data_IF_838683083715
#
_entry.id   IF_838683083715
#
_cell.length_a   1.000
_cell.length_b   1.000
_cell.length_c   1.000
_cell.angle_alpha   90.00
_cell.angle_beta   90.00
_cell.angle_gamma   90.00
#
_symmetry.space_group_name_H-M   'P 1'
#
loop_
_entity.id
_entity.type
_entity.pdbx_description
1 polymer ?
#
# COMPACT_ATOMS: atom_id res chain seq x y z
N UNK A 1 3.80 -16.27 -20.96
CA UNK A 1 4.14 -16.80 -22.31
C UNK A 1 3.31 -16.64 -23.33
N UNK A 2 1.90 -16.20 -23.52
CA UNK A 2 1.15 -15.39 -24.08
C UNK A 2 1.72 -14.65 -24.71
N UNK A 3 2.04 -13.13 -23.93
CA UNK A 3 2.48 -12.22 -24.71
C UNK A 3 3.64 -12.52 -25.76
N UNK A 4 4.48 -12.95 -25.56
CA UNK A 4 5.80 -13.75 -26.80
C UNK A 4 5.26 -14.37 -27.05
N UNK A 5 4.29 -15.42 -27.18
CA UNK A 5 3.95 -16.16 -28.47
C UNK A 5 4.79 -17.69 -27.54
N UNK A 6 5.27 -17.29 -26.47
CA UNK A 6 6.49 -18.77 -26.25
C UNK A 6 5.34 -20.20 -25.87
N UNK A 7 5.99 -21.04 -26.29
CA UNK A 7 5.29 -22.86 -25.82
C UNK A 7 5.61 -23.02 -24.64
N UNK A 8 7.11 -22.19 -23.86
CA UNK A 8 7.66 -23.27 -22.71
C UNK A 8 8.84 -21.89 -22.42
N UNK A 9 8.94 -21.53 -20.98
CA UNK A 9 9.93 -20.55 -20.32
C UNK A 9 11.37 -20.27 -21.11
N UNK A 10 11.59 -21.82 -21.74
CA UNK A 10 13.12 -21.59 -22.06
C UNK A 10 12.73 -21.49 -23.74
N UNK A 11 11.76 -21.72 -24.32
CA UNK A 11 11.36 -21.14 -25.92
C UNK A 11 11.84 -19.47 -26.09
N UNK A 12 12.57 -19.62 -27.14
CA UNK A 12 12.53 -18.27 -27.99
C UNK A 12 11.17 -17.77 -27.87
N UNK A 13 11.16 -16.23 -27.86
CA UNK A 13 9.76 -15.80 -28.07
C UNK A 13 9.07 -15.40 -29.23
N UNK A 14 8.12 -15.98 -30.15
CA UNK A 14 7.52 -15.97 -31.19
C UNK A 14 7.07 -14.63 -31.91
N UNK A 15 6.86 -13.98 -30.75
CA UNK A 15 6.05 -12.28 -31.09
C UNK A 15 6.69 -11.33 -30.05
N UNK A 16 5.90 -10.33 -30.39
CA UNK A 16 6.59 -8.88 -29.39
C UNK A 16 8.24 -8.97 -29.20
N UNK A 17 9.15 -9.55 -29.79
CA UNK A 17 10.38 -9.71 -29.66
C UNK A 17 11.22 -8.38 -29.32
N UNK A 18 11.97 -8.79 -28.32
CA UNK A 18 12.68 -7.34 -28.30
C UNK A 18 13.38 -6.71 -29.40
N UNK A 19 13.15 -5.54 -29.65
CA UNK A 19 13.57 -5.07 -31.13
C UNK A 19 15.06 -5.20 -31.28
N UNK A 20 15.75 -5.77 -32.53
CA UNK A 20 17.13 -5.95 -32.92
C UNK A 20 17.89 -4.81 -32.51
N UNK A 21 18.91 -5.09 -32.13
CA UNK A 21 20.30 -4.58 -31.91
C UNK A 21 20.06 -3.79 -30.35
N UNK A 22 19.33 -4.09 -29.34
CA UNK A 22 18.52 -3.49 -28.51
C UNK A 22 19.63 -3.20 -27.63
N UNK A 23 20.90 -3.81 -27.48
CA UNK A 23 21.92 -3.35 -27.04
C UNK A 23 22.77 -1.92 -27.42
N UNK A 24 22.25 -1.64 -28.75
CA UNK A 24 22.98 -0.55 -29.09
C UNK A 24 21.98 0.65 -28.40
N UNK A 25 20.71 0.66 -27.75
CA UNK A 25 19.76 1.35 -27.43
C UNK A 25 20.72 2.50 -26.46
N UNK A 26 20.08 3.43 -25.92
CA UNK A 26 19.83 4.12 -24.63
C UNK A 26 19.39 3.71 -23.39
N UNK A 27 19.93 3.68 -22.56
CA UNK A 27 18.72 3.61 -21.31
C UNK A 27 17.76 3.36 -21.25
N UNK A 28 17.66 5.01 -21.72
CA UNK A 28 15.85 5.55 -21.58
C UNK A 28 14.78 4.79 -22.40
N UNK A 29 16.01 4.41 -24.15
CA UNK A 29 15.26 3.69 -24.68
C UNK A 29 14.42 2.65 -24.55
N UNK A 30 15.79 1.74 -23.80
CA UNK A 30 15.68 0.25 -23.13
C UNK A 30 14.67 0.01 -21.80
N UNK A 31 14.62 1.56 -21.34
CA UNK A 31 13.67 1.45 -20.28
C UNK A 31 12.18 2.04 -20.93
N UNK A 32 11.66 2.77 -21.60
CA UNK A 32 10.70 2.99 -22.54
C UNK A 32 9.87 1.57 -23.02
N UNK A 33 10.60 1.30 -23.37
CA UNK A 33 10.40 -0.38 -24.52
C UNK A 33 9.77 -1.38 -23.02
N UNK A 34 10.64 -1.42 -21.77
CA UNK A 34 10.31 -2.59 -20.61
C UNK A 34 9.42 -1.64 -20.62
N UNK A 35 9.07 -0.49 -20.23
CA UNK A 35 7.57 -0.03 -19.63
C UNK A 35 6.36 -0.08 -20.54
N UNK A 36 6.53 0.03 -22.16
CA UNK A 36 5.53 -0.27 -22.87
C UNK A 36 4.69 -1.92 -22.46
N UNK A 37 5.95 -2.97 -22.22
CA UNK A 37 5.46 -4.42 -22.12
C UNK A 37 4.98 -4.35 -20.75
N UNK A 38 5.44 -3.83 -19.61
CA UNK A 38 4.82 -3.54 -18.49
C UNK A 38 3.30 -3.14 -18.45
N UNK A 39 3.07 -2.18 -19.05
CA UNK A 39 1.75 -1.45 -19.45
C UNK A 39 0.97 -2.62 -20.18
N UNK A 40 1.18 -3.08 -21.05
CA UNK A 40 0.58 -4.04 -21.65
C UNK A 40 0.05 -5.42 -20.65
N UNK A 41 0.99 -5.88 -20.07
CA UNK A 41 0.47 -7.04 -18.87
C UNK A 41 -0.65 -6.00 -17.62
N UNK A 42 -0.27 -4.93 -17.30
CA UNK A 42 -0.57 -4.57 -16.28
C UNK A 42 -2.30 -4.42 -17.21
N UNK A 43 -2.63 -3.51 -18.69
CA UNK A 43 -3.77 -3.29 -18.76
C UNK A 43 -4.74 -4.86 -19.18
N UNK A 44 -4.36 -6.04 -19.57
CA UNK A 44 -4.72 -6.70 -20.00
C UNK A 44 -4.83 -7.86 -19.01
N UNK A 45 -3.83 -7.90 -17.61
CA UNK A 45 -3.73 -9.16 -17.80
C UNK A 45 -4.31 -8.40 -15.94
N UNK A 46 -3.81 -7.35 -15.34
CA UNK A 46 -3.90 -7.21 -13.83
C UNK A 46 -4.90 -5.69 -13.52
N UNK A 47 -5.62 -5.03 -14.51
CA UNK A 47 -6.50 -3.97 -14.72
C UNK A 47 -7.48 -4.93 -14.67
N UNK A 48 -7.69 -6.24 -14.38
CA UNK A 48 -9.56 -6.63 -14.64
C UNK A 48 -10.32 -6.06 -13.50
N UNK A 49 -11.27 -5.65 -13.37
CA UNK A 49 -11.78 -5.19 -12.25
C UNK A 49 -11.60 -3.63 -11.69
N UNK A 50 -11.04 -2.67 -12.19
CA UNK A 50 -10.19 -1.57 -11.33
C UNK A 50 -10.81 -0.43 -12.24
N UNK A 51 -11.89 -0.15 -11.71
CA UNK A 51 -13.31 0.95 -12.17
C UNK A 51 -13.05 2.00 -10.94
N UNK A 52 -12.46 1.55 -9.52
CA UNK A 52 -12.02 2.22 -8.40
C UNK A 52 -11.19 3.24 -8.58
N UNK A 53 -9.90 3.18 -9.17
CA UNK A 53 -9.28 4.13 -9.73
C UNK A 53 -9.16 5.13 -10.51
N UNK A 54 -10.11 5.08 -11.61
CA UNK A 54 -10.98 6.40 -12.25
C UNK A 54 -11.94 6.83 -12.21
N UNK A 55 -12.28 6.99 -10.99
CA UNK A 55 -13.54 7.84 -10.26
C UNK A 55 -13.13 8.95 -10.05
N UNK A 56 -13.58 10.59 -10.68
CA UNK A 56 -13.26 11.79 -10.25
C UNK A 56 -14.01 11.84 -8.97
N UNK A 57 -15.03 10.84 -8.63
CA UNK A 57 -16.47 10.87 -7.75
C UNK A 57 -15.85 11.30 -6.26
N UNK A 58 -14.59 11.52 -6.22
CA UNK A 58 -13.83 11.96 -4.44
C UNK A 58 -13.51 12.90 -5.03
N UNK A 59 -12.75 13.62 -5.96
CA UNK A 59 -12.74 14.93 -5.93
C UNK A 59 -13.54 16.09 -6.62
N UNK A 60 -14.63 15.40 -6.70
CA UNK A 60 -16.09 15.94 -6.43
C UNK A 60 -16.71 16.10 -5.62
N UNK A 61 -17.02 15.27 -4.74
CA UNK A 61 -16.66 15.31 -3.06
C UNK A 61 -16.22 16.67 -2.54
N UNK A 62 -14.95 16.62 -2.31
CA UNK A 62 -14.22 17.67 -1.67
C UNK A 62 -14.47 18.84 -2.61
N UNK A 63 -14.87 19.18 -3.82
CA UNK A 63 -14.95 19.89 -4.35
C UNK A 63 -16.52 21.04 -4.00
N UNK A 64 -17.64 19.77 -3.50
CA UNK A 64 -18.76 20.18 -3.01
C UNK A 64 -18.54 20.56 -1.99
N UNK A 65 -17.68 19.61 -0.96
CA UNK A 65 -17.48 20.06 0.37
C UNK A 65 -17.23 21.32 0.62
N UNK A 66 -15.98 21.51 -0.41
CA UNK A 66 -15.25 23.30 -0.26
C UNK A 66 -15.79 24.02 -0.54
N UNK A 67 -16.89 24.51 -1.40
CA UNK A 67 -18.31 24.67 -1.70
C UNK A 67 -18.92 25.17 -0.60
N UNK A 68 -19.74 23.55 -0.10
CA UNK A 68 -20.24 24.29 1.17
C UNK A 68 -19.78 24.46 2.54
N UNK A 69 -18.47 24.57 2.59
CA UNK A 69 -17.87 25.28 3.83
C UNK A 69 -17.35 26.80 3.27
N UNK A 70 -17.16 27.42 2.26
CA UNK A 70 -17.40 28.55 1.81
C UNK A 70 -18.95 29.66 1.86
N UNK A 71 -19.71 28.42 2.23
CA UNK A 71 -20.78 29.19 2.56
C UNK A 71 -21.16 28.90 4.37
N UNK A 72 -20.01 28.59 4.88
CA UNK A 72 -20.72 28.57 6.14
C UNK A 72 -19.79 29.82 6.50
N UNK A 73 -20.95 30.85 8.00
CA UNK A 73 -20.60 32.15 8.36
C UNK A 73 -20.31 31.87 9.80
N UNK A 74 -19.16 31.82 9.76
CA UNK A 74 -17.92 31.36 11.54
C UNK A 74 -18.66 32.83 12.38
N UNK A 75 -19.11 33.52 12.08
CA UNK A 75 -19.40 34.61 13.45
C UNK A 75 -20.71 33.89 13.63
N UNK A 76 -21.96 34.02 12.71
CA UNK A 76 -23.35 33.69 13.08
C UNK A 76 -23.41 32.01 13.69
N UNK A 77 -22.28 31.22 13.10
CA UNK A 77 -22.48 29.77 13.32
C UNK A 77 -23.38 29.07 12.35
N UNK A 78 -23.73 29.64 10.95
CA UNK A 78 -24.42 28.69 10.40
C UNK A 78 -24.19 29.24 8.70
N UNK A 79 -24.95 28.18 7.96
CA UNK A 79 -24.77 28.31 6.77
C UNK A 79 -26.01 29.18 5.96
N UNK A 80 -25.32 29.92 5.14
CA UNK A 80 -25.79 30.98 4.22
C UNK A 80 -26.06 30.13 3.09
N UNK A 81 -27.10 30.14 2.37
CA UNK A 81 -27.56 30.04 0.72
C UNK A 81 -27.13 31.20 0.47
N UNK A 82 -27.22 31.17 -0.99
CA UNK A 82 -27.59 32.11 -2.48
C UNK A 82 -28.76 32.91 -1.77
N UNK A 83 -30.12 32.37 -1.54
CA UNK A 83 -31.46 32.87 -1.56
C UNK A 83 -31.92 33.24 -0.01
N UNK A 84 -30.71 33.58 0.44
CA UNK A 84 -30.41 34.65 1.84
C UNK A 84 -31.33 33.46 2.97
N UNK A 85 -31.79 31.96 2.49
CA UNK A 85 -31.65 31.17 3.58
C UNK A 85 -30.69 30.81 4.49
N UNK A 86 -30.99 30.86 5.33
CA UNK A 86 -30.53 29.94 7.07
C UNK A 86 -30.29 28.99 7.92
N UNK A 87 -28.99 28.07 7.95
CA UNK A 87 -29.49 26.92 8.34
C UNK A 87 -28.28 26.48 9.70
N UNK A 88 -28.84 26.16 10.58
CA UNK A 88 -27.91 25.74 11.95
C UNK A 88 -27.00 24.37 11.65
N UNK A 89 -27.14 23.44 10.96
CA UNK A 89 -26.82 22.20 10.97
C UNK A 89 -26.43 22.50 9.73
N UNK A 90 -25.75 21.43 8.95
CA UNK A 90 -25.11 20.97 7.30
C UNK A 90 -25.97 20.08 6.87
N UNK A 91 -26.66 19.44 7.37
CA UNK A 91 -27.80 18.41 6.93
C UNK A 91 -29.25 18.75 6.71
N UNK A 92 -29.44 20.13 7.19
CA UNK A 92 -30.63 20.97 6.94
C UNK A 92 -30.29 21.49 5.69
N UNK A 93 -29.11 22.07 5.87
CA UNK A 93 -28.18 22.90 4.48
C UNK A 93 -28.16 22.30 3.34
N UNK A 94 -27.88 21.07 3.61
CA UNK A 94 -27.67 19.96 2.03
C UNK A 94 -29.36 19.68 1.66
N UNK A 95 -30.50 19.30 2.25
CA UNK A 95 -31.72 19.26 1.76
C UNK A 95 -32.27 20.18 1.22
N UNK A 96 -32.02 21.67 1.91
CA UNK A 96 -32.53 22.56 0.75
C UNK A 96 -31.74 22.77 -0.02
N UNK A 97 -30.12 22.31 -0.75
CA UNK A 97 -29.90 22.64 -1.55
C UNK A 97 -30.12 21.35 -2.93
N UNK A 98 -30.83 20.31 -2.05
CA UNK A 98 -31.11 19.51 -3.11
C UNK A 98 -32.14 19.89 -3.42
N UNK A 99 -33.42 20.30 -2.82
CA UNK A 99 -34.87 20.67 -2.80
C UNK A 99 -34.83 22.03 -3.22
N UNK A 100 -33.99 23.06 -3.57
CA UNK A 100 -34.53 24.08 -4.03
C UNK A 100 -33.56 24.54 -5.27
N UNK A 101 -31.98 24.32 -4.97
CA UNK A 101 -31.07 24.33 -5.95
C UNK A 101 -30.82 23.43 -7.13
N UNK A 102 -31.50 22.18 -6.65
CA UNK A 102 -31.58 20.70 -7.65
C UNK A 102 -29.97 19.95 -7.22
N UNK A 103 -29.30 20.17 -6.49
CA UNK A 103 -28.10 19.37 -5.89
C UNK A 103 -28.28 18.49 -5.44
N UNK A 104 -26.85 17.49 -6.50
CA UNK A 104 -27.24 16.28 -6.59
C UNK A 104 -25.86 15.61 -5.74
N UNK A 105 -26.24 14.75 -5.04
CA UNK A 105 -25.43 14.22 -4.03
C UNK A 105 -25.17 12.78 -4.06
N UNK A 106 -23.70 12.14 -4.51
CA UNK A 106 -23.61 10.54 -4.37
C UNK A 106 -24.37 9.71 -3.43
N UNK A 107 -24.92 9.08 -4.22
CA UNK A 107 -25.59 7.83 -3.51
C UNK A 107 -25.08 6.82 -3.37
N UNK A 108 -25.11 5.74 -2.55
CA UNK A 108 -24.62 4.62 -2.69
C UNK A 108 -24.99 3.73 -4.11
N UNK A 109 -23.95 3.51 -4.89
CA UNK A 109 -24.71 2.90 -6.24
C UNK A 109 -24.77 1.62 -6.11
N UNK A 110 -25.90 1.06 -6.77
CA UNK A 110 -26.16 -0.19 -6.99
C UNK A 110 -25.14 -1.39 -7.65
N UNK A 111 -24.87 -2.09 -7.00
CA UNK A 111 -23.75 -2.92 -7.65
C UNK A 111 -24.51 -3.82 -8.90
N UNK A 112 -24.33 -3.28 -9.89
CA UNK A 112 -24.82 -4.12 -10.99
C UNK A 112 -24.20 -5.37 -11.59
N UNK A 113 -25.02 -6.42 -11.60
CA UNK A 113 -24.50 -8.16 -11.59
C UNK A 113 -24.24 -8.22 -13.08
N UNK A 114 -23.40 -8.10 -13.78
CA UNK A 114 -22.76 -9.17 -14.54
C UNK A 114 -22.19 -10.20 -14.60
N UNK A 115 -22.85 -11.28 -15.63
CA UNK A 115 -21.90 -12.63 -15.43
C UNK A 115 -20.24 -12.29 -15.73
N UNK A 116 -19.27 -12.42 -14.82
CA UNK A 116 -18.45 -12.01 -14.47
C UNK A 116 -17.37 -13.90 -14.71
N UNK A 117 -15.84 -13.83 -14.96
CA UNK A 117 -15.20 -14.80 -15.00
C UNK A 117 -15.18 -15.50 -13.57
N UNK A 118 -14.55 -14.55 -12.77
CA UNK A 118 -14.23 -14.81 -10.98
C UNK A 118 -12.67 -15.75 -10.72
N UNK A 119 -12.68 -15.93 -12.05
CA UNK A 119 -10.89 -17.05 -11.76
C UNK A 119 -10.24 -15.63 -12.47
N UNK A 120 -10.25 -15.15 -13.40
CA UNK A 120 -9.56 -14.31 -13.89
C UNK A 120 -9.68 -12.46 -13.00
N UNK A 121 -10.35 -12.48 -12.55
CA UNK A 121 -10.76 -11.67 -11.62
C UNK A 121 -10.01 -11.66 -10.30
N UNK A 122 -9.88 -12.75 -9.93
CA UNK A 122 -9.28 -13.48 -8.78
C UNK A 122 -7.74 -13.44 -8.74
N UNK A 123 -6.92 -13.60 -10.48
CA UNK A 123 -5.68 -13.89 -10.57
C UNK A 123 -5.27 -12.63 -10.81
N UNK A 124 -6.03 -11.97 -11.44
CA UNK A 124 -5.84 -9.90 -11.62
C UNK A 124 -5.68 -9.60 -10.49
N UNK A 125 -6.42 -9.54 -9.19
CA UNK A 125 -6.41 -9.44 -7.92
C UNK A 125 -5.53 -9.72 -7.21
N UNK A 126 -4.91 -10.86 -7.01
CA UNK A 126 -3.85 -11.73 -6.40
C UNK A 126 -2.52 -10.84 -7.31
N UNK A 127 -2.21 -10.89 -8.14
CA UNK A 127 -1.60 -9.87 -9.27
C UNK A 127 -1.04 -8.56 -8.36
N UNK A 128 -2.33 -7.72 -8.34
CA UNK A 128 -1.98 -6.44 -8.02
C UNK A 128 -1.55 -6.29 -6.59
N UNK A 129 -2.23 -7.20 -5.67
CA UNK A 129 -2.07 -7.16 -4.16
C UNK A 129 -0.34 -8.01 -4.12
N UNK A 130 0.08 -8.87 -4.79
CA UNK A 130 1.32 -9.31 -4.63
C UNK A 130 2.34 -8.27 -5.82
N UNK A 131 2.20 -7.60 -6.61
CA UNK A 131 2.94 -6.79 -7.08
C UNK A 131 3.24 -5.16 -6.42
N UNK A 132 2.05 -5.05 -5.41
CA UNK A 132 2.42 -4.04 -4.27
C UNK A 132 3.00 -4.04 -3.29
N UNK A 133 2.87 -5.68 -2.76
CA UNK A 133 3.71 -6.46 -1.52
C UNK A 133 5.23 -6.26 -2.12
N UNK A 134 5.17 -6.56 -3.18
CA UNK A 134 6.82 -6.53 -3.30
C UNK A 134 7.01 -5.16 -3.72
N UNK A 135 6.63 -4.59 -4.09
CA UNK A 135 7.42 -2.88 -4.44
C UNK A 135 7.28 -2.42 -2.79
N UNK A 136 6.53 -2.36 -2.05
CA UNK A 136 6.54 -2.12 -0.61
C UNK A 136 7.68 -2.95 -0.15
N UNK A 137 8.00 -3.94 0.43
CA UNK A 137 9.40 -4.76 0.52
C UNK A 137 10.61 -3.64 -0.44
N UNK A 138 10.41 -4.35 -1.23
CA UNK A 138 12.05 -3.20 -1.94
C UNK A 138 11.92 -1.79 -1.70
N UNK A 139 10.88 -1.09 -1.42
CA UNK A 139 10.68 0.30 -1.47
C UNK A 139 11.31 0.43 0.27
N UNK A 140 11.09 -0.23 0.77
CA UNK A 140 12.00 -0.24 2.53
C UNK A 140 13.78 -0.83 2.29
N UNK A 141 13.58 -1.71 1.46
CA UNK A 141 15.21 -1.96 1.61
C UNK A 141 15.61 -1.31 0.63
N UNK A 142 15.40 -0.54 -0.20
CA UNK A 142 15.70 0.74 -1.06
C UNK A 142 15.77 1.84 0.28
N UNK A 143 15.03 2.02 1.06
CA UNK A 143 15.04 3.20 1.60
C UNK A 143 14.25 4.43 1.06
N UNK A 144 13.32 3.93 0.00
CA UNK A 144 12.70 4.94 -0.83
C UNK A 144 11.54 5.65 -0.06
N UNK A 145 11.52 6.26 0.55
CA UNK A 145 10.10 7.03 1.31
C UNK A 145 9.40 7.36 0.44
N UNK A 146 9.44 7.61 -1.03
CA UNK A 146 8.33 8.37 -1.85
C UNK A 146 7.64 6.80 -2.16
N UNK A 147 8.22 5.69 -2.98
CA UNK A 147 7.32 4.64 -2.96
C UNK A 147 6.70 3.87 -1.74
N UNK A 148 7.61 3.91 -0.39
CA UNK A 148 6.64 3.79 0.64
C UNK A 148 5.17 4.47 1.09
N UNK A 149 5.23 6.00 1.13
CA UNK A 149 4.03 6.45 0.91
C UNK A 149 3.31 6.39 -0.24
N UNK A 150 3.26 5.83 -1.36
CA UNK A 150 2.95 5.74 -2.55
C UNK A 150 2.23 3.95 -2.31
N UNK A 151 2.77 3.28 -1.85
CA UNK A 151 2.46 2.21 -1.79
C UNK A 151 1.29 2.01 -0.36
N UNK A 152 1.50 3.03 0.59
CA UNK A 152 1.03 3.06 1.98
C UNK A 152 -0.65 3.89 1.51
N UNK A 153 -0.87 4.05 0.41
CA UNK A 153 -1.92 4.79 -0.16
C UNK A 153 -3.00 3.86 -0.89
N UNK A 154 -2.63 2.59 -1.40
CA UNK A 154 -2.61 1.45 -1.51
C UNK A 154 -3.17 0.57 -0.18
N UNK A 155 -2.32 0.39 0.51
CA UNK A 155 -2.89 -0.26 1.64
C UNK A 155 -3.50 0.29 2.19
N UNK A 156 -3.62 1.70 2.60
CA UNK A 156 -5.08 1.83 3.32
C UNK A 156 -5.96 1.61 3.10
N UNK A 157 -6.53 1.47 1.61
CA UNK A 157 -7.77 1.45 0.89
C UNK A 157 -7.58 -0.27 1.02
N UNK A 158 -6.64 -0.80 0.75
CA UNK A 158 -7.08 -2.71 1.50
C UNK A 158 -7.35 -2.64 2.64
N UNK A 159 -7.33 -1.91 3.55
CA UNK A 159 -7.43 -2.11 5.33
C UNK A 159 -8.81 -1.54 5.28
N UNK A 160 -9.28 -0.81 4.70
CA UNK A 160 -10.17 -0.47 4.31
C UNK A 160 -11.57 -1.54 4.34
N UNK A 161 -10.86 -2.54 3.02
CA UNK A 161 -11.97 -3.51 2.09
C UNK A 161 -11.77 -4.73 3.05
N UNK A 162 -10.48 -4.62 4.02
CA UNK A 162 -10.66 -5.81 4.76
C UNK A 162 -11.47 -5.53 6.34
N UNK A 163 -11.80 -3.96 6.52
CA UNK A 163 -11.86 -3.67 7.53
C UNK A 163 -11.33 -3.93 8.69
N UNK A 164 -9.97 -3.60 8.35
CA UNK A 164 -8.66 -3.94 9.50
C UNK A 164 -8.36 -2.03 10.24
N UNK A 165 -9.16 -1.71 11.06
CA UNK A 165 -9.32 -0.40 11.56
C UNK A 165 -8.82 -0.15 12.05
N UNK A 166 -7.33 -0.74 12.67
CA UNK A 166 -6.23 -0.18 13.37
C UNK A 166 -5.52 0.19 12.29
N UNK A 167 -5.03 -0.47 11.27
CA UNK A 167 -4.14 -0.61 10.23
C UNK A 167 -4.58 0.66 9.24
N UNK A 168 -6.34 0.57 9.25
CA UNK A 168 -6.89 1.86 8.04
C UNK A 168 -6.45 3.47 9.08
N UNK A 169 -6.34 2.72 9.94
CA UNK A 169 -6.16 4.55 11.11
C UNK A 169 -4.73 5.01 11.16
N UNK A 170 -3.91 4.00 11.67
CA UNK A 170 -2.30 3.95 11.19
C UNK A 170 -2.40 4.37 9.99
N UNK A 171 -1.99 3.83 8.75
CA UNK A 171 -1.84 4.24 7.41
C UNK A 171 -2.34 5.78 7.41
N UNK A 172 -3.82 6.13 7.69
CA UNK A 172 -4.26 7.50 7.27
C UNK A 172 -3.42 8.33 8.17
N UNK A 173 -3.26 8.16 9.69
CA UNK A 173 -1.81 8.93 10.72
C UNK A 173 -0.87 8.94 9.64
N UNK A 174 0.09 7.98 9.34
CA UNK A 174 1.08 8.37 8.47
C UNK A 174 0.93 8.75 7.30
N UNK A 175 -0.19 8.65 6.27
CA UNK A 175 0.15 9.43 5.35
C UNK A 175 -0.24 11.33 5.85
N UNK A 176 -0.56 11.79 6.82
CA UNK A 176 -1.33 12.84 7.03
C UNK A 176 -0.06 13.52 7.57
N UNK A 177 0.63 12.89 8.81
CA UNK A 177 2.25 13.42 9.26
C UNK A 177 2.92 14.07 7.82
N UNK A 178 2.77 12.92 6.57
CA UNK A 178 4.32 13.94 5.57
C UNK A 178 2.95 14.48 4.69
N UNK A 179 2.00 14.93 4.06
CA UNK A 179 1.01 15.53 3.35
C UNK A 179 0.90 16.90 4.49
N UNK A 180 0.15 16.79 5.35
CA UNK A 180 -0.34 17.95 6.32
C UNK A 180 0.18 18.31 7.68
N UNK A 181 0.43 17.35 8.95
CA UNK A 181 0.60 17.75 9.87
C UNK A 181 1.69 18.10 10.56
N UNK A 182 2.74 17.81 9.23
CA UNK A 182 4.39 17.92 10.13
C UNK A 182 4.53 19.63 9.25
N UNK A 183 5.91 20.62 9.90
CA UNK A 183 5.91 21.30 8.98
C UNK A 183 6.98 20.50 7.67
N UNK A 184 6.97 21.29 6.90
CA UNK A 184 8.00 20.39 5.63
C UNK A 184 9.46 19.68 5.64
N UNK A 185 10.02 20.52 6.55
CA UNK A 185 11.08 19.94 7.61
C UNK A 185 10.90 18.40 7.58
N UNK A 186 10.20 18.29 8.82
CA UNK A 186 9.75 17.57 9.87
C UNK A 186 9.15 16.18 9.04
N UNK A 187 8.26 16.67 7.77
CA UNK A 187 7.89 15.60 6.83
C UNK A 187 8.76 15.01 6.00
N UNK A 188 9.69 16.04 5.84
CA UNK A 188 10.95 15.03 4.93
C UNK A 188 12.00 14.16 5.75
N UNK A 189 11.91 14.50 7.36
CA UNK A 189 12.43 14.17 8.29
C UNK A 189 12.06 12.47 7.99
N UNK A 190 10.34 12.68 8.44
CA UNK A 190 10.17 11.53 8.96
C UNK A 190 9.70 10.58 7.85
N UNK A 191 9.69 10.84 6.52
CA UNK A 191 9.53 10.37 5.20
C UNK A 191 10.24 9.79 5.05
N UNK A 192 12.13 9.90 5.19
CA UNK A 192 13.40 9.13 4.95
C UNK A 192 13.48 8.79 6.38
N UNK A 193 13.50 9.05 7.29
CA UNK A 193 13.65 7.69 8.61
C UNK A 193 12.55 7.22 8.97
N UNK A 194 11.74 6.49 7.54
CA UNK A 194 11.04 5.35 7.90
C UNK A 194 11.93 3.66 7.99
N UNK A 195 13.16 3.65 7.42
CA UNK A 195 14.14 2.67 7.81
C UNK A 195 15.48 2.50 8.24
N UNK A 196 15.99 1.95 8.67
CA UNK A 196 17.61 1.98 9.20
C UNK A 196 18.22 0.96 8.28
N UNK A 197 19.65 1.55 8.43
CA UNK A 197 20.77 0.42 7.48
C UNK A 197 21.74 -0.01 8.63
N UNK A 198 21.82 -0.86 9.24
CA UNK A 198 22.28 -1.47 10.44
C UNK A 198 23.62 -1.73 10.07
N UNK A 199 23.43 -2.60 8.84
CA UNK A 199 24.49 -3.54 8.23
C UNK A 199 25.13 -3.14 7.09
N UNK A 200 24.74 -1.77 6.50
CA UNK A 200 25.96 -0.89 5.67
C UNK A 200 24.93 -1.78 4.39
N UNK A 201 25.47 -1.20 3.22
CA UNK A 201 25.44 -1.55 1.71
C UNK A 201 23.63 -1.40 1.10
N UNK A 202 23.80 -1.39 -0.17
CA UNK A 202 22.56 -1.00 -0.77
C UNK A 202 21.40 -2.32 -0.63
N UNK A 203 19.93 -2.15 -0.56
CA UNK A 203 19.17 -3.54 -0.27
C UNK A 203 19.33 -3.46 0.80
N UNK A 204 19.97 -3.45 2.04
CA UNK A 204 20.23 -3.85 3.26
C UNK A 204 19.06 -3.11 4.51
N UNK A 205 18.51 -1.89 3.58
CA UNK A 205 17.92 -1.04 4.54
C UNK A 205 16.83 -2.08 5.52
N UNK A 206 16.31 -1.97 6.82
CA UNK A 206 14.92 -2.59 7.79
C UNK A 206 14.56 -1.80 8.06
N UNK A 207 12.37 -2.09 7.84
CA UNK A 207 11.99 -0.62 8.59
C UNK A 207 12.11 -0.49 10.02
N UNK A 208 12.25 0.43 10.18
CA UNK A 208 12.12 1.04 12.10
C UNK A 208 11.13 0.45 12.78
N UNK A 209 9.85 -0.14 12.24
CA UNK A 209 9.39 -1.01 13.13
C UNK A 209 9.91 -2.33 13.65
N UNK A 210 10.16 -2.69 12.23
CA UNK A 210 10.77 -4.22 12.56
C UNK A 210 12.09 -4.45 13.16
N UNK A 211 12.93 -2.67 13.41
CA UNK A 211 14.08 -2.84 14.04
C UNK A 211 14.10 -2.59 15.42
N UNK A 212 12.30 -1.78 15.58
CA UNK A 212 12.03 -1.55 17.35
C UNK A 212 11.84 -3.32 17.81
N UNK A 213 11.17 -4.29 17.18
CA UNK A 213 10.92 -5.38 17.05
C UNK A 213 11.85 -6.36 18.04
N UNK A 214 12.53 -5.98 16.97
CA UNK A 214 14.37 -6.83 16.74
C UNK A 214 15.02 -6.32 18.57
N UNK A 215 14.69 -4.74 18.82
CA UNK A 215 15.49 -4.46 19.74
C UNK A 215 14.61 -4.86 20.76
N UNK A 216 13.28 -4.82 21.36
CA UNK A 216 12.45 -5.34 22.16
C UNK A 216 12.58 -6.51 22.67
N UNK A 217 12.81 -7.48 21.10
CA UNK A 217 12.76 -8.75 21.21
C UNK A 217 14.58 -9.23 22.03
N UNK A 218 15.66 -8.71 21.27
CA UNK A 218 16.61 -9.04 22.08
C UNK A 218 16.78 -8.46 23.85
N UNK A 219 16.51 -7.47 24.34
CA UNK A 219 15.74 -6.73 25.34
C UNK A 219 15.25 -7.86 26.22
N UNK A 220 14.02 -8.15 25.71
CA UNK A 220 13.72 -9.67 26.26
C UNK A 220 14.04 -10.85 26.44
N UNK A 221 15.24 -10.97 25.64
CA UNK A 221 16.02 -12.30 25.56
C UNK A 221 16.81 -12.13 26.92
N UNK A 222 17.44 -11.07 27.16
CA UNK A 222 18.25 -10.78 27.96
C UNK A 222 18.13 -10.91 29.42
N UNK A 223 17.06 -9.71 29.63
CA UNK A 223 15.63 -10.13 31.08
C UNK A 223 15.69 -12.05 31.15
N UNK A 224 15.37 -12.60 30.38
CA UNK A 224 14.52 -13.82 30.67
C UNK A 224 15.83 -14.63 31.02
N UNK A 225 17.07 -14.44 30.62
CA UNK A 225 18.71 -14.66 30.88
C UNK A 225 18.75 -14.91 32.39
N UNK A 226 18.04 -13.60 33.09
CA UNK A 226 18.76 -13.50 34.72
C UNK A 226 17.61 -14.18 35.77
N UNK A 227 16.37 -14.61 34.95
CA UNK A 227 15.66 -15.74 35.83
C UNK A 227 15.32 -14.80 36.95
N UNK A 228 15.35 -15.27 38.26
CA UNK A 228 14.89 -14.98 39.33
C UNK A 228 15.46 -13.44 39.80
N UNK A 229 16.27 -13.03 39.29
CA UNK A 229 17.37 -11.77 39.20
C UNK A 229 16.72 -10.53 38.78
N UNK A 230 15.36 -10.61 37.80
CA UNK A 230 14.80 -9.46 36.95
C UNK A 230 14.16 -8.56 38.22
N UNK A 231 14.75 -7.43 37.95
CA UNK A 231 14.37 -6.14 38.89
C UNK A 231 13.87 -4.81 38.06
N UNK A 232 13.48 -3.87 38.28
CA UNK A 232 12.90 -2.97 37.50
C UNK A 232 14.30 -2.44 37.06
N UNK A 233 15.21 -2.33 38.27
CA UNK A 233 17.10 -1.54 37.66
C UNK A 233 17.52 -2.47 37.15
N UNK A 234 17.57 -3.74 37.38
CA UNK A 234 18.13 -4.66 36.17
C UNK A 234 17.47 -4.74 34.41
N UNK A 235 16.30 -4.19 34.76
CA UNK A 235 15.96 -4.28 33.32
C UNK A 235 16.14 -2.85 32.81
N UNK A 236 16.07 -1.71 33.25
CA UNK A 236 16.96 -0.20 32.90
C UNK A 236 18.16 -0.57 32.61
N UNK A 237 18.91 -1.17 33.50
CA UNK A 237 20.46 -0.98 33.08
C UNK A 237 20.29 -2.23 31.39
N UNK A 238 19.89 -3.48 31.42
CA UNK A 238 19.25 -4.09 30.35
C UNK A 238 19.43 -3.04 28.92
N UNK A 239 17.87 -2.31 29.19
CA UNK A 239 17.82 -1.71 28.04
C UNK A 239 18.44 -0.65 27.66
N UNK A 240 19.61 0.01 28.60
CA UNK A 240 20.09 0.95 27.78
C UNK A 240 21.38 0.87 27.44
N UNK A 241 21.65 -0.42 28.04
CA UNK A 241 22.94 -1.20 27.58
C UNK A 241 23.48 -1.72 26.48
N UNK A 242 21.88 -2.14 26.22
CA UNK A 242 22.23 -3.56 24.98
C UNK A 242 22.92 -2.80 23.82
N UNK A 243 22.84 -1.98 23.51
CA UNK A 243 23.25 -1.18 21.66
C UNK A 243 24.89 -1.58 22.40
N UNK A 244 25.38 -0.54 23.51
CA UNK A 244 26.46 -0.53 23.74
C UNK A 244 27.02 -2.22 23.74
N UNK A 245 26.80 -3.40 24.50
CA UNK A 245 27.42 -4.59 24.47
C UNK A 245 26.78 -5.05 23.00
N UNK A 246 25.92 -5.07 21.94
CA UNK A 246 26.39 -5.32 21.26
C UNK A 246 27.80 -5.00 20.26
N UNK A 247 27.15 -3.62 20.16
CA UNK A 247 28.94 -2.86 19.50
C UNK A 247 29.84 -3.73 19.75
N UNK A 248 29.93 -3.32 21.32
CA UNK A 248 31.12 -4.50 22.02
C UNK A 248 31.69 -6.00 21.10
N UNK A 249 30.33 -6.30 20.80
CA UNK A 249 30.09 -8.19 20.46
C UNK A 249 30.83 -7.58 19.19
N UNK A 250 30.40 -6.94 17.99
CA UNK A 250 30.56 -7.19 16.54
C UNK A 250 31.87 -6.78 16.53
N UNK A 251 32.71 -5.80 17.64
CA UNK A 251 33.65 -5.18 17.36
C UNK A 251 34.81 -7.09 17.88
N UNK A 252 34.84 -7.20 18.88
CA UNK A 252 35.49 -8.25 19.11
C UNK A 252 35.26 -9.28 18.18
N UNK A 253 34.05 -9.70 17.31
CA UNK A 253 33.79 -10.64 16.21
C UNK A 253 34.98 -10.24 15.51
N UNK A 254 34.71 -9.20 14.70
CA UNK A 254 35.82 -8.68 14.12
C UNK A 254 37.08 -8.42 14.25
N UNK A 255 37.75 -8.15 15.05
CA UNK A 255 38.75 -8.15 15.63
C UNK A 255 39.62 -9.59 15.59
N UNK A 256 38.62 -10.66 15.92
CA UNK A 256 39.07 -11.84 16.12
C UNK A 256 38.95 -13.09 14.26
N UNK A 257 38.31 -12.04 13.55
CA UNK A 257 38.28 -12.95 12.02
C UNK A 257 37.25 -14.14 12.08
N UNK A 258 36.68 -13.90 13.61
CA UNK A 258 35.57 -14.84 13.57
C UNK A 258 34.19 -14.39 12.28
N UNK A 259 34.06 -15.59 11.38
CA UNK A 259 32.82 -15.58 10.60
C UNK A 259 31.80 -16.18 11.42
N UNK A 260 30.94 -15.58 11.21
CA UNK A 260 29.28 -16.18 11.57
C UNK A 260 29.15 -17.39 10.32
N UNK A 261 28.51 -18.23 10.98
CA UNK A 261 28.17 -19.71 9.76
C UNK A 261 28.02 -18.93 8.62
N UNK A 262 27.84 -19.30 7.18
CA UNK A 262 27.46 -18.57 6.57
C UNK A 262 25.80 -19.15 6.40
N UNK A 263 24.83 -18.32 5.77
CA UNK A 263 23.87 -18.12 5.31
C UNK A 263 23.74 -19.33 4.77
N UNK A 264 22.51 -20.60 5.05
CA UNK A 264 22.20 -21.49 4.21
C UNK A 264 21.98 -21.57 3.05
N UNK A 265 22.55 -22.01 1.64
CA UNK A 265 22.15 -21.33 0.28
C UNK A 265 20.81 -21.54 0.29
N UNK A 266 20.06 -20.02 -0.63
CA UNK A 266 18.85 -20.52 -0.69
C UNK A 266 18.01 -21.42 -1.59
N UNK A 267 17.25 -22.08 -1.26
CA UNK A 267 16.45 -23.34 -1.81
C UNK A 267 16.28 -23.05 -3.35
N UNK A 268 17.13 -23.44 -4.48
CA UNK A 268 16.06 -23.69 -5.82
C UNK A 268 14.52 -23.65 -5.59
N UNK A 269 13.87 -22.56 -6.12
CA UNK A 269 12.57 -22.67 -6.17
C UNK A 269 12.38 -22.93 -7.76
N UNK A 270 12.93 -23.43 -8.96
CA UNK A 270 13.13 -23.59 -10.17
C UNK A 270 12.08 -24.31 -10.30
N UNK A 271 11.56 -25.78 -9.90
CA UNK A 271 10.80 -26.62 -9.81
C UNK A 271 9.69 -26.43 -9.41
N UNK A 272 9.39 -25.70 -8.41
CA UNK A 272 7.89 -25.24 -7.40
C UNK A 272 7.14 -23.79 -8.67
N UNK A 273 8.15 -23.47 -9.25
CA UNK A 273 7.96 -22.20 -9.67
C UNK A 273 7.07 -23.03 -11.68
N UNK A 274 8.14 -23.83 -11.78
CA UNK A 274 7.82 -24.41 -13.18
C UNK A 274 6.05 -25.55 -12.60
N UNK A 275 5.79 -26.22 -11.69
CA UNK A 275 4.90 -26.88 -11.42
C UNK A 275 3.67 -25.41 -11.22
N UNK A 276 3.96 -24.54 -10.50
CA UNK A 276 3.29 -23.70 -10.66
C UNK A 276 2.57 -23.45 -11.79
N UNK A 277 3.46 -22.61 -13.03
CA UNK A 277 3.61 -22.47 -14.59
C UNK A 277 1.88 -23.55 -14.76
N UNK A 278 2.98 -24.76 -14.53
CA UNK A 278 2.43 -25.77 -15.71
C UNK A 278 0.49 -26.01 -14.96
N UNK A 279 -0.17 -26.02 -13.39
CA UNK A 279 -1.16 -26.10 -13.10
C UNK A 279 -1.55 -24.62 -13.22
N UNK A 280 -1.31 -23.65 -13.66
CA UNK A 280 -1.66 -22.32 -14.05
C UNK A 280 -2.00 -22.28 -15.22
N UNK A 281 -1.36 -22.94 -15.95
CA UNK A 281 -1.61 -23.25 -17.68
C UNK A 281 -3.31 -24.55 -18.15
N UNK A 282 -2.73 -25.51 -17.30
CA UNK A 282 -3.90 -26.89 -16.87
C UNK A 282 -5.40 -26.08 -16.83
N UNK A 283 -5.22 -24.78 -16.11
CA UNK A 283 -6.23 -24.29 -15.22
C UNK A 283 -6.70 -23.10 -16.01
N UNK A 284 -5.90 -22.71 -16.93
CA UNK A 284 -6.77 -21.86 -18.23
C UNK A 284 -6.27 -20.41 -17.36
N UNK A 285 -5.85 -20.17 -16.63
CA UNK A 285 -6.07 -19.14 -14.80
C UNK A 285 -5.46 -17.39 -16.18
N UNK A 286 -4.68 -17.84 -17.02
CA UNK A 286 -4.49 -16.25 -17.95
C UNK A 286 -5.37 -15.98 -18.82
N UNK A 287 -6.28 -17.02 -18.92
CA UNK A 287 -7.45 -16.70 -20.58
C UNK A 287 -8.97 -16.21 -19.38
N UNK A 288 -9.54 -14.92 -19.90
CA UNK A 288 -10.87 -15.19 -19.60
C UNK A 288 -12.10 -15.71 -20.14
N UNK A 289 -12.50 -16.45 -19.37
CA UNK A 289 -13.87 -17.27 -19.97
C UNK A 289 -15.16 -17.01 -19.39
N UNK A 290 -16.55 -16.58 -20.14
CA UNK A 290 -17.78 -16.33 -20.08
C UNK A 290 -17.78 -17.79 -19.14
N UNK A 291 -18.71 -17.14 -17.81
CA UNK A 291 -19.86 -18.50 -17.61
C UNK A 291 -18.70 -19.54 -17.41
N UNK A 292 -17.12 -19.50 -16.62
CA UNK A 292 -16.41 -20.71 -16.23
C UNK A 292 -17.23 -20.97 -14.48
N UNK A 293 -17.68 -22.05 -14.50
CA UNK A 293 -18.20 -22.81 -12.86
C UNK A 293 -17.06 -23.14 -12.27
N UNK A 294 -16.79 -22.55 -10.74
CA UNK A 294 -15.49 -22.96 -10.25
C UNK A 294 -15.82 -22.33 -8.54
N UNK A 295 -14.78 -22.22 -8.24
CA UNK A 295 -14.64 -21.75 -6.44
C UNK A 295 -15.19 -20.09 -6.17
N UNK A 296 -14.13 -19.88 -7.39
CA UNK A 296 -14.14 -18.09 -7.93
C UNK A 296 -15.54 -17.44 -8.13
N UNK A 297 -16.76 -17.94 -8.08
CA UNK A 297 -17.67 -17.79 -9.07
C UNK A 297 -18.04 -15.98 -8.66
N UNK A 298 -17.86 -16.22 -7.09
CA UNK A 298 -18.43 -15.04 -6.19
C UNK A 298 -17.42 -13.97 -5.82
N UNK A 299 -16.24 -14.40 -6.56
CA UNK A 299 -14.99 -13.02 -6.10
C UNK A 299 -15.31 -11.87 -6.74
N UNK A 300 -14.86 -11.13 -5.49
CA UNK A 300 -15.27 -9.23 -5.52
C UNK A 300 -13.61 -9.08 -5.22
N UNK A 301 -12.94 -8.48 -6.26
CA UNK A 301 -11.92 -7.59 -6.19
C UNK A 301 -11.64 -6.66 -4.53
N UNK A 302 -10.86 -7.10 -3.67
CA UNK A 302 -10.88 -6.13 -2.46
C UNK A 302 -10.98 -4.44 -2.84
N UNK A 303 -10.38 -4.08 -4.09
CA UNK A 303 -10.34 -2.51 -4.28
C UNK A 303 -12.02 -2.42 -4.87
N UNK A 304 -12.60 -3.13 -5.16
CA UNK A 304 -13.83 -2.89 -5.52
C UNK A 304 -14.97 -3.05 -4.38
N UNK A 305 -14.21 -3.34 -3.28
CA UNK A 305 -15.22 -3.89 -1.46
C UNK A 305 -15.11 -1.94 -1.47
N UNK A 306 -14.44 -1.44 -1.68
CA UNK A 306 -14.11 -0.11 -1.14
C UNK A 306 -15.14 0.96 -1.57
N UNK A 307 -15.65 1.58 -0.40
CA UNK A 307 -17.17 2.61 -0.78
C UNK A 307 -16.70 3.50 -0.61
N UNK A 308 -16.65 4.85 -1.65
CA UNK A 308 -16.23 5.95 -2.14
C UNK A 308 -16.53 7.08 -1.29
N UNK A 309 -17.83 6.74 -1.28
CA UNK A 309 -18.48 7.51 -0.25
C UNK A 309 -18.24 7.70 1.22
N UNK A 310 -18.51 6.34 1.37
CA UNK A 310 -18.53 5.89 2.91
C UNK A 310 -16.69 6.41 3.38
N UNK A 311 -15.46 5.77 2.62
CA UNK A 311 -14.70 6.18 2.71
C UNK A 311 -14.13 7.65 2.66
N UNK A 312 -14.61 8.46 2.04
CA UNK A 312 -14.73 10.00 2.37
C UNK A 312 -15.17 10.63 3.20
N UNK A 313 -16.04 9.94 3.44
CA UNK A 313 -17.11 10.31 5.12
C UNK A 313 -15.93 9.89 6.24
N UNK A 314 -15.14 8.82 5.76
CA UNK A 314 -14.09 8.72 7.05
C UNK A 314 -13.32 9.15 7.28
N UNK A 315 -12.11 9.63 6.12
CA UNK A 315 -11.48 10.76 6.14
C UNK A 315 -11.66 12.16 6.74
N UNK A 316 -12.83 12.51 5.92
CA UNK A 316 -12.91 13.78 6.56
C UNK A 316 -13.55 13.88 8.15
N UNK A 317 -14.26 12.46 8.98
CA UNK A 317 -13.97 12.41 10.11
C UNK A 317 -12.42 12.47 10.59
N UNK A 318 -11.67 11.79 10.47
CA UNK A 318 -10.46 11.92 10.26
C UNK A 318 -9.85 12.87 10.30
N UNK A 319 -10.00 14.05 9.70
CA UNK A 319 -9.06 15.15 9.27
C UNK A 319 -9.78 16.11 10.49
N UNK A 320 -11.12 16.12 10.89
CA UNK A 320 -11.92 17.00 12.04
C UNK A 320 -11.23 16.82 13.12
N UNK A 321 -11.19 14.94 13.71
CA UNK A 321 -10.43 15.11 14.81
C UNK A 321 -9.17 15.31 14.77
N UNK A 322 -8.05 15.50 13.81
CA UNK A 322 -6.57 15.59 13.67
C UNK A 322 -6.76 17.64 13.97
N UNK A 323 -7.89 18.13 14.01
CA UNK A 323 -7.42 19.28 14.13
C UNK A 323 -8.25 19.53 15.81
N UNK A 324 -8.24 18.86 16.35
CA UNK A 324 -8.96 19.03 18.10
C UNK A 324 -7.70 17.78 18.85
N UNK A 325 -7.18 17.26 18.53
CA UNK A 325 -5.78 16.31 19.03
C UNK A 325 -4.64 16.52 18.95
N UNK A 326 -4.12 17.78 17.33
CA UNK A 326 -2.81 17.38 17.38
C UNK A 326 -2.41 19.47 17.31
N UNK A 327 -3.26 20.27 18.02
CA UNK A 327 -3.14 21.90 18.52
C UNK A 327 -2.80 21.05 19.88
#
# INVERSE_FOLDING_TARGET
>A
MDYFGMEKLESDPRQNKPPPLLSTWSNEDKLRWLQSIGRHILEVYIKKGTSFLETNEMEEMDNQSSQMQACYNAAEKVYMCECSKSYKTLGHFKRHLQSIHNWTFSQEGETTTCTKDGVAEARASFMKCSLILRDTYDAYQMADGNRIFRNAKFEMLLADAFHHTKYRLWLWRFLAYENALLSPRQAFEYKWNCCSNTNGGIGRNVPNDLLVEMNVNAIKQKLRSQGANVTYNSARVIAVSSQVQDDIKQNIIRQCGSHFGSARPPVSKVMDIALIIQEAEKGQLMKTILGREGVFANFVDPFQRVVPTAFHKWISAQKQRAKFELI
#
